data_IF_595265640864
#
_entry.id   IF_595265640864
#
_cell.length_a   1.000
_cell.length_b   1.000
_cell.length_c   1.000
_cell.angle_alpha   90.00
_cell.angle_beta   90.00
_cell.angle_gamma   90.00
#
_symmetry.space_group_name_H-M   'P 1'
#
loop_
_entity.id
_entity.type
_entity.pdbx_description
1 polymer ?
#
# COMPACT_ATOMS: atom_id res chain seq x y z
N UNK A 1 10.32 21.84 17.00
CA UNK A 1 10.22 20.85 16.02
C UNK A 1 8.88 20.62 16.31
N UNK A 2 7.66 20.83 15.28
CA UNK A 2 6.54 21.09 15.72
C UNK A 2 5.93 19.62 14.65
N UNK A 3 4.47 19.70 14.93
CA UNK A 3 3.67 18.68 14.22
C UNK A 3 3.59 18.10 12.75
N UNK A 4 3.67 19.73 11.78
CA UNK A 4 4.43 19.99 10.68
C UNK A 4 5.20 18.71 10.01
N UNK A 5 5.94 18.38 10.46
CA UNK A 5 7.04 17.57 10.34
C UNK A 5 6.86 16.24 10.46
N UNK A 6 6.02 15.75 10.98
CA UNK A 6 5.72 14.60 11.69
C UNK A 6 4.51 13.83 10.37
N UNK A 7 3.71 14.59 10.23
CA UNK A 7 2.34 14.45 9.26
C UNK A 7 3.24 14.04 8.29
N UNK A 8 4.55 15.04 8.04
CA UNK A 8 5.10 14.86 6.25
C UNK A 8 6.04 13.81 6.32
N UNK A 9 6.30 13.38 7.20
CA UNK A 9 7.41 12.35 7.58
C UNK A 9 6.24 10.77 7.21
N UNK A 10 5.34 11.23 7.90
CA UNK A 10 4.44 10.04 8.00
C UNK A 10 3.84 9.92 7.00
N UNK A 11 3.58 10.75 5.79
CA UNK A 11 2.91 10.95 4.34
C UNK A 11 4.43 10.24 3.30
N UNK A 12 5.44 10.41 3.84
CA UNK A 12 6.49 10.11 3.04
C UNK A 12 6.97 8.82 3.46
N UNK A 13 6.75 8.05 4.66
CA UNK A 13 6.78 6.66 4.66
C UNK A 13 5.89 5.77 4.19
N UNK A 14 4.33 6.12 4.13
CA UNK A 14 2.98 5.59 3.72
C UNK A 14 3.50 5.81 1.78
N UNK A 15 3.51 6.80 1.53
CA UNK A 15 4.60 6.59 0.01
C UNK A 15 5.16 5.96 -0.51
N UNK A 16 6.30 5.83 0.32
CA UNK A 16 7.59 4.52 0.04
C UNK A 16 7.18 3.11 0.46
N UNK A 17 6.06 2.58 1.48
CA UNK A 17 5.64 1.58 1.35
C UNK A 17 4.60 1.39 0.14
N UNK A 18 3.36 2.42 -0.31
CA UNK A 18 2.82 1.84 -1.22
C UNK A 18 3.59 1.94 -2.57
N UNK A 19 5.07 2.35 -2.87
CA UNK A 19 5.47 2.36 -4.41
C UNK A 19 6.23 0.84 -4.01
N UNK A 20 6.37 0.44 -2.81
CA UNK A 20 7.65 -0.81 -2.44
C UNK A 20 6.21 -2.05 -2.61
N UNK A 21 5.31 -1.81 -2.21
CA UNK A 21 4.15 -3.22 -2.24
C UNK A 21 3.68 -3.04 -3.72
N UNK A 22 3.44 -1.77 -4.14
CA UNK A 22 2.86 -2.01 -5.47
C UNK A 22 3.95 -2.45 -6.44
N UNK A 23 5.31 -2.21 -6.25
CA UNK A 23 6.18 -3.33 -7.30
C UNK A 23 5.93 -4.71 -7.17
N UNK A 24 6.12 -5.07 -5.78
CA UNK A 24 5.80 -6.63 -5.71
C UNK A 24 4.70 -7.09 -6.14
N UNK A 25 3.22 -6.84 -5.86
CA UNK A 25 2.35 -6.84 -6.77
C UNK A 25 2.32 -7.36 -8.03
N UNK A 26 2.88 -6.24 -8.74
CA UNK A 26 3.03 -6.28 -10.00
C UNK A 26 3.95 -7.23 -10.69
N UNK A 27 4.47 -8.18 -9.85
CA UNK A 27 5.58 -9.13 -9.97
C UNK A 27 4.72 -10.46 -9.77
N UNK A 28 3.82 -10.36 -9.02
CA UNK A 28 3.25 -11.62 -8.42
C UNK A 28 2.02 -12.11 -8.88
N UNK A 29 1.24 -11.08 -9.54
CA UNK A 29 -0.01 -10.65 -10.25
C UNK A 29 0.73 -11.52 -12.19
N UNK A 30 1.85 -11.45 -12.71
CA UNK A 30 2.14 -11.90 -13.82
C UNK A 30 2.36 -13.52 -14.29
N UNK A 31 1.55 -13.68 -15.32
CA UNK A 31 1.27 -14.86 -15.75
C UNK A 31 2.63 -15.60 -15.46
N UNK A 32 3.77 -15.14 -16.13
CA UNK A 32 4.86 -15.64 -16.07
C UNK A 32 5.81 -15.03 -14.93
N UNK A 33 5.43 -15.65 -13.68
CA UNK A 33 5.96 -15.34 -12.30
C UNK A 33 7.08 -16.13 -12.39
N UNK A 34 8.34 -15.44 -12.58
CA UNK A 34 9.58 -15.63 -11.70
C UNK A 34 10.39 -15.36 -10.41
N UNK A 35 10.45 -16.47 -9.96
CA UNK A 35 10.91 -16.40 -7.98
C UNK A 35 11.90 -15.51 -7.90
N UNK A 36 12.88 -15.65 -8.98
CA UNK A 36 14.18 -14.92 -8.51
C UNK A 36 14.44 -13.77 -8.89
N UNK A 37 13.71 -13.29 -10.24
CA UNK A 37 13.58 -12.05 -10.43
C UNK A 37 12.58 -11.30 -9.40
N UNK A 38 11.93 -11.87 -8.86
CA UNK A 38 10.91 -11.20 -7.72
C UNK A 38 11.72 -10.91 -6.85
N UNK A 39 12.42 -11.99 -6.13
CA UNK A 39 13.40 -11.78 -4.87
C UNK A 39 14.64 -10.83 -5.26
N UNK A 40 15.28 -10.69 -6.24
CA UNK A 40 15.99 -9.50 -6.75
C UNK A 40 15.16 -8.10 -6.82
N UNK A 41 14.11 -8.11 -7.01
CA UNK A 41 13.37 -6.73 -7.17
C UNK A 41 12.92 -6.53 -5.84
N UNK A 42 12.81 -7.28 -4.89
CA UNK A 42 12.00 -7.18 -3.57
C UNK A 42 13.62 -6.46 -2.88
N UNK A 43 14.78 -7.45 -2.84
CA UNK A 43 15.88 -6.59 -2.03
C UNK A 43 16.04 -5.58 -2.41
N UNK A 44 16.30 -4.72 -3.58
CA UNK A 44 16.81 -3.72 -4.49
C UNK A 44 15.99 -2.86 -4.02
N UNK A 45 14.45 -3.01 -3.83
CA UNK A 45 13.16 -1.86 -3.35
C UNK A 45 13.09 -1.72 -1.72
N UNK A 46 13.75 -2.84 -0.86
CA UNK A 46 13.66 -2.63 0.25
C UNK A 46 14.62 -1.79 0.54
N UNK A 47 16.13 -1.79 0.10
CA UNK A 47 17.02 -0.85 0.26
C UNK A 47 16.72 0.27 0.17
N UNK A 48 15.94 1.08 -1.20
CA UNK A 48 15.01 2.17 -0.70
C UNK A 48 14.16 2.35 0.25
N UNK A 49 13.42 1.25 0.26
CA UNK A 49 12.56 1.49 1.14
C UNK A 49 13.04 2.28 2.84
N UNK A 50 14.24 1.33 3.42
CA UNK A 50 15.09 1.65 4.52
C UNK A 50 15.92 3.10 4.75
N UNK A 51 15.90 3.79 3.27
CA UNK A 51 16.77 5.23 3.17
C UNK A 51 15.33 6.00 4.09
N UNK A 52 14.08 5.49 4.11
CA UNK A 52 12.91 6.35 5.20
C UNK A 52 12.59 6.14 6.28
N UNK A 53 12.75 7.01 7.00
CA UNK A 53 12.52 6.99 8.48
C UNK A 53 11.15 6.17 8.58
N UNK A 54 10.91 5.14 9.42
CA UNK A 54 9.88 4.48 9.58
C UNK A 54 8.91 5.61 10.30
N UNK A 55 7.43 5.84 10.54
CA UNK A 55 6.54 6.39 10.79
C UNK A 55 5.34 5.39 11.71
N UNK A 56 4.91 5.85 12.59
CA UNK A 56 3.83 5.18 13.42
C UNK A 56 2.35 5.43 12.43
N UNK A 57 1.90 4.31 12.11
CA UNK A 57 1.02 4.32 11.33
C UNK A 57 -0.38 3.62 12.50
N UNK A 58 -1.53 4.27 12.70
CA UNK A 58 -2.93 3.59 13.19
C UNK A 58 -3.71 3.06 12.49
N UNK A 59 -4.06 3.94 11.38
CA UNK A 59 -5.12 3.50 10.36
C UNK A 59 -5.61 2.12 9.74
N UNK A 60 -6.08 1.49 9.88
CA UNK A 60 -6.24 0.19 9.56
C UNK A 60 -5.76 -0.47 7.96
N UNK A 61 -6.10 0.34 7.03
CA UNK A 61 -5.33 0.35 6.01
C UNK A 61 -3.45 0.31 5.53
N UNK A 62 -3.21 1.35 6.43
CA UNK A 62 -1.82 1.94 6.67
C UNK A 62 -1.04 0.89 7.64
N UNK A 63 -1.83 0.46 8.37
CA UNK A 63 -1.04 -0.95 9.38
C UNK A 63 -1.36 -1.97 8.25
N UNK A 64 -2.18 -2.40 7.78
CA UNK A 64 -2.11 -3.42 6.75
C UNK A 64 -0.88 -3.29 5.45
N UNK A 65 -1.18 -2.11 5.21
CA UNK A 65 0.65 -1.58 3.84
C UNK A 65 1.55 -2.00 4.74
N UNK A 66 1.99 -1.62 5.90
CA UNK A 66 3.34 -1.90 6.40
C UNK A 66 3.76 -3.40 6.71
N UNK A 67 2.12 -4.18 7.12
CA UNK A 67 2.38 -5.49 7.18
C UNK A 67 2.65 -6.17 6.20
N UNK A 68 2.43 -5.58 5.13
CA UNK A 68 2.10 -6.63 3.97
C UNK A 68 3.47 -6.33 3.19
N UNK A 69 4.09 -4.92 3.73
CA UNK A 69 5.58 -4.64 3.02
C UNK A 69 6.76 -5.43 4.01
N UNK A 70 6.19 -6.01 5.15
CA UNK A 70 7.06 -6.80 5.97
C UNK A 70 6.87 -8.45 5.32
N UNK A 71 5.88 -8.80 5.15
CA UNK A 71 5.50 -10.23 4.46
C UNK A 71 6.63 -10.25 3.31
N UNK A 72 6.68 -9.47 2.53
CA UNK A 72 7.09 -9.19 1.58
C UNK A 72 8.69 -9.53 1.88
N UNK A 73 8.72 -8.44 2.77
CA UNK A 73 10.63 -8.66 2.94
C UNK A 73 11.08 -9.68 4.05
N UNK A 74 10.19 -10.66 4.27
CA UNK A 74 10.27 -12.04 4.53
C UNK A 74 10.05 -13.35 3.78
N UNK A 75 10.05 -12.53 2.28
CA UNK A 75 9.62 -13.58 1.25
C UNK A 75 9.06 -14.39 1.79
N UNK A 76 7.54 -14.16 2.21
CA UNK A 76 6.70 -15.26 2.29
C UNK A 76 6.00 -15.87 0.61
N UNK A 77 5.27 -16.98 1.18
CA UNK A 77 5.08 -17.96 -0.30
C UNK A 77 4.12 -17.17 -0.95
N UNK A 78 4.07 -17.72 -2.12
CA UNK A 78 3.05 -16.67 -3.43
C UNK A 78 2.09 -16.56 -2.92
N UNK A 79 1.19 -17.52 -2.40
CA UNK A 79 0.22 -18.02 -2.02
C UNK A 79 -0.29 -16.74 -1.08
N UNK A 80 0.40 -16.52 0.01
CA UNK A 80 0.26 -15.86 1.26
C UNK A 80 0.14 -14.67 0.72
N UNK A 81 0.64 -14.07 0.09
CA UNK A 81 1.18 -12.82 -0.42
C UNK A 81 -0.39 -12.36 -1.63
N UNK A 82 -0.24 -13.13 -2.70
CA UNK A 82 -1.23 -12.91 -2.61
C UNK A 82 -2.47 -12.89 -2.39
N UNK A 83 -2.70 -13.56 -1.11
CA UNK A 83 -4.18 -13.62 -0.26
C UNK A 83 -3.81 -12.13 0.50
N UNK A 84 -2.60 -11.67 1.34
CA UNK A 84 -2.23 -10.34 1.59
C UNK A 84 -2.60 -9.34 0.53
N UNK A 85 -2.07 -9.06 -0.61
CA UNK A 85 -2.70 -8.17 -1.65
C UNK A 85 -4.02 -8.24 -1.84
N UNK A 86 -4.75 -8.98 -1.97
CA UNK A 86 -6.27 -9.00 -1.84
C UNK A 86 -6.67 -8.15 -0.88
N UNK A 87 -6.31 -8.72 0.31
CA UNK A 87 -6.95 -7.61 1.46
C UNK A 87 -6.89 -6.73 1.73
N UNK A 88 -5.87 -5.82 1.38
CA UNK A 88 -4.91 -4.86 1.26
C UNK A 88 -6.03 -3.95 -0.02
N UNK A 89 -6.28 -4.66 -0.95
CA UNK A 89 -7.44 -3.96 -2.07
C UNK A 89 -8.63 -3.96 -1.83
N UNK A 90 -9.01 -4.81 -0.84
CA UNK A 90 -10.19 -4.64 -0.24
C UNK A 90 -10.53 -3.99 1.03
N UNK A 91 -9.35 -3.50 1.74
CA UNK A 91 -9.43 -2.52 2.48
C UNK A 91 -9.20 -1.31 1.90
N UNK A 92 -8.55 -0.85 0.64
CA UNK A 92 -7.87 0.39 -0.29
C UNK A 92 -9.85 0.74 -0.57
N UNK A 93 -10.62 -0.13 -1.33
CA UNK A 93 -12.04 0.09 -1.69
C UNK A 93 -12.85 0.91 -0.68
N UNK A 94 -12.98 -0.21 0.53
CA UNK A 94 -13.70 0.31 1.53
C UNK A 94 -13.90 1.70 2.14
N UNK A 95 -12.63 2.59 1.90
CA UNK A 95 -13.03 3.87 2.46
C UNK A 95 -13.16 4.49 1.01
N UNK A 96 -13.43 4.36 -0.31
CA UNK A 96 -14.09 4.92 -1.53
C UNK A 96 -15.62 4.47 -2.02
N UNK A 97 -15.62 3.65 -0.94
CA UNK A 97 -17.60 2.85 -0.81
C UNK A 97 -18.33 4.42 -0.10
N UNK A 98 -17.59 4.38 0.84
CA UNK A 98 -18.84 5.57 1.55
C UNK A 98 -18.50 7.11 0.47
N UNK A 99 -17.88 7.17 -0.20
CA UNK A 99 -17.78 8.57 -0.52
C UNK A 99 -18.71 8.78 -1.69
N UNK A 100 -18.92 7.65 -2.63
CA UNK A 100 -19.64 7.60 -3.86
C UNK A 100 -21.35 8.07 -3.35
N UNK A 101 -21.78 7.59 -2.42
CA UNK A 101 -23.29 7.26 -2.28
C UNK A 101 -24.06 8.78 -1.79
N UNK A 102 -23.18 9.86 -1.46
CA UNK A 102 -22.99 11.30 -1.07
C UNK A 102 -23.23 11.96 -2.08
N UNK A 103 -22.94 12.06 -3.18
CA UNK A 103 -22.89 12.68 -4.04
C UNK A 103 -24.19 12.71 -4.53
N UNK A 104 -24.87 13.92 -3.68
CA UNK A 104 -26.11 14.49 -3.93
C UNK A 104 -25.72 14.46 -5.13
N UNK A 105 -27.00 14.50 -6.51
CA UNK A 105 -27.26 14.70 -7.41
C UNK A 105 -27.49 16.41 -6.73
N UNK A 106 -27.06 17.51 -7.73
CA UNK A 106 -27.45 18.93 -7.70
C UNK A 106 -28.65 19.01 -8.41
N UNK A 107 -30.14 19.01 -7.51
CA UNK A 107 -31.07 18.84 -8.56
C UNK A 107 -31.14 20.67 -9.28
N UNK A 108 -30.74 20.30 -10.46
CA UNK A 108 -31.13 21.57 -11.46
C UNK A 108 -32.60 22.19 -11.28
N UNK A 109 -33.11 22.79 -10.08
CA UNK A 109 -34.56 23.31 -10.45
C UNK A 109 -34.73 24.43 -11.70
N UNK A 110 -34.72 24.17 -12.41
CA UNK A 110 -34.84 25.22 -13.43
C UNK A 110 -36.43 26.04 -13.09
N UNK A 111 -36.25 26.88 -12.67
CA UNK A 111 -36.72 28.06 -12.90
C UNK A 111 -36.11 29.70 -12.95
#
# INVERSE_FOLDING_TARGET
MGKIDEKSQRVKYIRALERFVKSAINLLKREDFDKELFEARVFKNLEVLKKVEPAHLDQPYTKALENFASSISLLKSKDELIKEANLLEKLKTKKSYKKEKHKKRDFNDGY
#
